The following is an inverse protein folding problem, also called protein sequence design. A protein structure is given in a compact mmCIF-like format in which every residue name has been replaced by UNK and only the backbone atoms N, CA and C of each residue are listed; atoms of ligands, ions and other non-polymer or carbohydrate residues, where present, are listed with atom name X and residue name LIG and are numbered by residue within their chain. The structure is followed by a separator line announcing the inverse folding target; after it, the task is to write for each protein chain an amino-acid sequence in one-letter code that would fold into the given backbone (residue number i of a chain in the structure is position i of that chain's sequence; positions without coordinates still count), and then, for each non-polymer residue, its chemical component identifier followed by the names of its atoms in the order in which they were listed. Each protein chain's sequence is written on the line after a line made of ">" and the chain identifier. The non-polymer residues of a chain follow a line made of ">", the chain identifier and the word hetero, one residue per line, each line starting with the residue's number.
data_IF_343715329774
#
_entry.id   IF_343715329774
#
_cell.length_a   1.000
_cell.length_b   1.000
_cell.length_c   1.000
_cell.angle_alpha   90.00
_cell.angle_beta   90.00
_cell.angle_gamma   90.00
#
_symmetry.space_group_name_H-M   'P 1'
#
loop_
_entity.id
_entity.type
_entity.pdbx_description
1 polymer ?
#
# COMPACT_ATOMS: atom_id res chain seq x y z
N UNK A 1 -5.67 11.54 20.38
CA UNK A 1 -4.48 10.73 19.86
C UNK A 1 -5.37 9.24 19.84
N UNK A 2 -5.38 8.63 18.35
CA UNK A 2 -5.89 7.43 18.10
C UNK A 2 -4.35 6.69 17.26
N UNK A 3 -4.77 5.27 17.89
CA UNK A 3 -3.54 4.37 16.80
C UNK A 3 -4.31 4.24 15.49
N UNK A 4 -3.70 3.94 14.89
CA UNK A 4 -4.35 3.69 13.37
C UNK A 4 -3.19 3.21 12.50
N UNK A 5 -3.86 1.91 11.80
CA UNK A 5 -2.61 0.87 11.61
C UNK A 5 -3.30 1.05 9.48
N UNK A 6 -2.65 1.60 9.20
CA UNK A 6 -2.87 0.91 7.77
C UNK A 6 -2.15 0.03 6.44
N UNK A 7 -2.95 -0.77 5.97
CA UNK A 7 -1.86 -1.98 5.03
C UNK A 7 -2.49 -1.61 3.40
N UNK A 8 -1.76 -1.03 3.18
CA UNK A 8 -1.45 -0.62 1.42
C UNK A 8 -1.27 -1.81 0.59
N UNK A 9 -2.17 -2.41 0.20
CA UNK A 9 -1.46 -3.66 -0.79
C UNK A 9 -2.06 -4.78 0.32
N UNK A 10 -2.94 -5.00 1.01
CA UNK A 10 -3.52 -5.90 1.65
C UNK A 10 -3.41 -7.78 0.90
N UNK A 11 -3.29 -8.01 -0.10
CA UNK A 11 -3.47 -9.25 -0.74
C UNK A 11 -4.74 -9.87 0.31
N UNK A 12 -4.18 -11.21 0.77
CA UNK A 12 -5.14 -12.27 1.47
C UNK A 12 -4.92 -11.63 2.83
N UNK A 13 -5.18 -10.52 2.83
CA UNK A 13 -5.24 -9.92 4.33
C UNK A 13 -4.94 -10.65 5.78
N UNK A 14 -4.03 -11.34 5.22
CA UNK A 14 -2.78 -12.47 6.77
C UNK A 14 -2.18 -11.30 7.41
N UNK A 15 -1.45 -10.20 6.69
CA UNK A 15 -0.29 -9.28 7.47
C UNK A 15 -1.41 -8.23 8.86
N UNK A 16 -2.63 -8.29 7.61
CA UNK A 16 -3.61 -7.19 8.43
C UNK A 16 -3.91 -8.24 9.67
N UNK A 17 -4.59 -9.50 9.51
CA UNK A 17 -4.95 -10.04 10.80
C UNK A 17 -4.22 -10.34 11.72
N UNK A 18 -2.39 -10.52 11.44
CA UNK A 18 -1.87 -10.59 12.28
C UNK A 18 -1.61 -9.61 13.43
N UNK A 19 -1.71 -7.87 12.35
CA UNK A 19 -1.70 -6.92 13.50
C UNK A 19 -3.04 -6.75 13.79
N UNK A 20 -3.70 -6.82 13.64
CA UNK A 20 -5.08 -7.11 14.69
C UNK A 20 -4.96 -7.66 15.70
N UNK A 21 -4.62 -9.04 15.55
CA UNK A 21 -4.22 -9.62 16.84
C UNK A 21 -3.32 -8.80 17.94
N UNK A 22 -2.24 -8.60 17.15
CA UNK A 22 -0.80 -7.92 18.49
C UNK A 22 -1.35 -6.59 18.64
N UNK A 23 -2.61 -5.80 18.15
CA UNK A 23 -2.89 -4.47 18.41
C UNK A 23 -4.03 -3.93 18.37
N UNK A 24 -4.73 -4.64 19.39
CA UNK A 24 -6.41 -4.51 19.42
C UNK A 24 -6.60 -3.18 20.18
N UNK A 25 -5.96 -2.29 20.23
CA UNK A 25 -6.36 -0.63 20.50
C UNK A 25 -6.10 0.15 19.21
N UNK A 26 -5.75 -0.65 17.98
CA UNK A 26 -5.74 0.59 16.74
C UNK A 26 -6.77 -0.10 15.80
N UNK A 27 -7.17 1.08 15.32
CA UNK A 27 -8.11 1.66 13.69
C UNK A 27 -7.39 0.96 12.90
N UNK A 28 -8.38 0.27 12.09
CA UNK A 28 -7.27 -0.84 10.85
C UNK A 28 -8.21 0.09 9.77
N UNK A 29 -7.06 0.15 8.73
CA UNK A 29 -7.79 0.46 7.29
C UNK A 29 -7.03 -0.62 6.11
N UNK A 30 -7.57 -1.31 5.41
CA UNK A 30 -6.67 -1.89 4.37
C UNK A 30 -7.63 -1.39 2.99
N UNK A 31 -6.40 -1.71 1.97
CA UNK A 31 -6.70 -0.72 0.43
C UNK A 31 -5.88 -2.07 -0.31
N UNK A 32 -6.77 -2.93 -1.06
CA UNK A 32 -7.14 -3.63 -2.12
C UNK A 32 -7.32 -4.04 -3.25
N UNK A 33 -6.68 -3.42 -4.64
CA UNK A 33 -7.57 -3.14 -5.70
C UNK A 33 -8.16 -4.19 -6.64
N UNK A 34 -7.52 -5.45 -6.05
CA UNK A 34 -7.97 -6.64 -6.92
C UNK A 34 -9.42 -7.12 -5.97
N UNK A 35 -10.68 -7.08 -6.56
CA UNK A 35 -11.82 -6.96 -6.18
C UNK A 35 -11.95 -8.77 -5.62
N UNK A 36 -11.33 -9.86 -6.50
CA UNK A 36 -11.08 -11.23 -5.84
C UNK A 36 -10.52 -11.36 -4.70
N UNK A 37 -9.83 -10.76 -4.19
CA UNK A 37 -9.41 -10.88 -2.53
C UNK A 37 -9.95 -9.86 -1.51
N UNK A 38 -11.18 -9.45 -2.22
CA UNK A 38 -12.04 -8.77 -0.46
C UNK A 38 -12.49 -9.72 -0.25
N UNK A 39 -13.47 -10.88 -0.31
CA UNK A 39 -13.47 -11.96 0.57
C UNK A 39 -12.44 -12.68 1.27
N UNK A 40 -11.47 -12.67 1.05
CA UNK A 40 -10.55 -13.63 1.94
C UNK A 40 -9.67 -12.60 2.85
N UNK A 41 -10.12 -10.94 2.53
CA UNK A 41 -9.17 -9.74 3.69
C UNK A 41 -10.84 -10.52 4.87
N UNK A 42 -12.15 -10.20 4.86
CA UNK A 42 -12.81 -10.04 5.23
C UNK A 42 -12.90 -11.42 6.15
N UNK A 43 -12.29 -12.66 5.48
CA UNK A 43 -12.55 -13.94 6.04
C UNK A 43 -11.43 -14.22 7.36
N UNK A 44 -10.20 -13.38 6.73
CA UNK A 44 -9.12 -12.80 7.48
C UNK A 44 -9.21 -12.16 8.87
N UNK A 45 -9.96 -10.65 8.73
CA UNK A 45 -10.53 -10.31 9.77
C UNK A 45 -11.79 -10.63 10.69
N UNK A 46 -12.53 -11.42 10.38
CA UNK A 46 -13.34 -12.52 11.36
C UNK A 46 -12.89 -13.33 11.77
N UNK A 47 -11.75 -13.70 11.64
CA UNK A 47 -11.05 -15.33 11.84
C UNK A 47 -10.12 -14.68 13.01
N UNK A 48 -10.00 -13.37 13.18
CA UNK A 48 -9.38 -12.38 14.27
C UNK A 48 -10.08 -12.47 15.63
N UNK A 49 -11.64 -12.65 15.25
CA UNK A 49 -12.36 -12.07 16.28
C UNK A 49 -12.12 -11.20 17.66
N UNK A 50 -11.58 -10.50 16.56
CA UNK A 50 -11.43 -8.89 17.66
C UNK A 50 -12.72 -7.74 17.25
N UNK A 51 -12.67 -6.98 18.28
CA UNK A 51 -13.30 -6.08 18.05
C UNK A 51 -13.03 -4.71 17.71
N UNK A 52 -11.65 -4.34 17.22
CA UNK A 52 -10.97 -3.45 16.89
C UNK A 52 -12.01 -3.16 15.46
N UNK A 53 -12.14 -1.60 14.86
CA UNK A 53 -12.66 -1.19 13.90
C UNK A 53 -11.90 -1.57 12.52
N UNK A 54 -12.45 -1.93 12.01
CA UNK A 54 -11.49 -2.58 10.57
C UNK A 54 -12.43 -1.96 9.30
N UNK A 55 -11.48 -1.17 8.33
CA UNK A 55 -12.67 -0.81 6.59
C UNK A 55 -11.50 -1.37 5.52
N UNK A 56 -12.39 -1.78 5.10
CA UNK A 56 -11.59 -2.35 3.89
C UNK A 56 -12.09 -1.64 2.72
N UNK A 57 -10.85 -1.03 2.21
CA UNK A 57 -10.98 -0.18 0.98
C UNK A 57 -10.78 -1.11 -0.42
N UNK A 58 -11.63 -1.37 -1.52
CA UNK A 58 -11.37 -1.98 -2.61
C UNK A 58 -10.97 -0.68 -3.48
N UNK A 59 -9.35 -0.13 -3.64
CA UNK A 59 -9.24 0.36 -4.38
C UNK A 59 -7.57 0.45 -4.50
N UNK A 60 -6.89 0.59 -5.77
CA UNK A 60 -5.34 1.24 -5.40
C UNK A 60 -4.94 2.39 -4.75
N UNK A 61 -4.22 1.84 -3.57
CA UNK A 61 -3.70 3.23 -3.23
C UNK A 61 -2.89 4.23 -4.36
N UNK A 62 -3.49 5.50 -4.85
CA UNK A 62 -3.04 6.00 -6.10
C UNK A 62 -2.68 7.55 -5.57
N UNK A 63 -2.33 8.53 -6.91
CA UNK A 63 -2.35 9.66 -6.61
C UNK A 63 -3.73 10.68 -7.27
N UNK A 64 -5.21 10.04 -7.20
CA UNK A 64 -5.78 10.37 -7.17
C UNK A 64 -7.04 9.84 -7.73
N UNK A 65 -8.17 10.16 -7.38
CA UNK A 65 -9.41 8.97 -7.20
C UNK A 65 -9.72 8.76 -8.99
N UNK A 66 -10.26 7.78 -8.86
CA UNK A 66 -11.16 7.72 -10.15
C UNK A 66 -10.84 6.20 -10.81
N UNK A 67 -10.57 5.39 -11.77
CA UNK A 67 -9.60 4.06 -11.89
C UNK A 67 -8.75 4.11 -12.86
N UNK A 68 -7.84 2.71 -12.63
CA UNK A 68 -6.45 2.82 -12.80
C UNK A 68 -6.40 1.60 -13.60
N UNK A 69 -5.81 1.08 -14.47
CA UNK A 69 -5.29 0.00 -14.89
C UNK A 69 -4.90 -0.95 -14.08
N UNK A 70 -5.21 -2.26 -13.47
CA UNK A 70 -4.54 -3.13 -12.64
C UNK A 70 -4.13 -4.66 -14.16
N UNK A 71 -2.57 -4.49 -13.95
CA UNK A 71 -2.50 -5.22 -14.73
C UNK A 71 -1.49 -6.71 -14.01
N UNK A 72 -2.80 -7.69 -14.18
CA UNK A 72 -2.55 -8.92 -13.16
C UNK A 72 -1.24 -10.00 -13.19
N UNK A 73 -0.44 -10.43 -12.23
CA UNK A 73 0.65 -11.13 -13.07
C UNK A 73 0.33 -12.16 -11.93
N UNK A 74 1.67 -13.41 -11.40
CA UNK A 74 1.67 -14.35 -9.95
C UNK A 74 0.87 -13.02 -9.03
N UNK A 75 0.69 -13.57 -7.76
CA UNK A 75 -0.88 -13.20 -6.44
C UNK A 75 0.25 -12.17 -6.26
N UNK A 76 1.70 -11.99 -6.23
CA UNK A 76 2.52 -11.44 -4.89
C UNK A 76 3.39 -10.38 -6.22
N UNK A 77 2.86 -10.30 -7.25
CA UNK A 77 3.34 -9.32 -8.49
C UNK A 77 2.61 -8.21 -8.86
N UNK A 78 1.29 -8.60 -9.07
CA UNK A 78 -0.01 -7.57 -9.78
C UNK A 78 0.59 -5.79 -9.72
N UNK A 79 -0.10 -4.80 -10.66
CA UNK A 79 0.82 -3.41 -10.53
C UNK A 79 -0.44 -2.58 -11.44
N UNK A 80 -0.25 -1.52 -10.87
CA UNK A 80 -1.11 -0.24 -11.72
C UNK A 80 0.25 0.26 -12.13
N UNK A 81 1.57 -0.09 -11.80
CA UNK A 81 2.65 0.14 -12.78
C UNK A 81 2.89 -0.27 -14.24
N UNK A 82 3.59 0.59 -15.21
CA UNK A 82 3.88 -0.20 -16.61
C UNK A 82 5.03 -0.59 -16.34
N UNK A 83 5.86 -1.57 -16.32
CA UNK A 83 7.22 -1.98 -16.88
C UNK A 83 8.19 -2.71 -16.00
N UNK A 84 7.01 -2.81 -14.81
CA UNK A 84 7.80 -3.80 -13.72
C UNK A 84 7.97 -5.25 -14.27
N UNK A 85 9.08 -5.98 -13.90
CA UNK A 85 9.61 -7.07 -14.91
C UNK A 85 9.66 -8.49 -13.27
N UNK A 86 8.79 -9.38 -13.37
CA UNK A 86 9.11 -10.60 -12.03
C UNK A 86 10.44 -10.93 -12.62
N UNK A 87 10.33 -11.63 -11.55
CA UNK A 87 11.66 -12.37 -11.75
C UNK A 87 11.40 -14.25 -12.64
N UNK A 88 11.62 -14.73 -13.24
CA UNK A 88 11.69 -15.40 -13.98
C UNK A 88 11.06 -17.09 -13.26
N UNK A 89 11.45 -17.07 -11.95
CA UNK A 89 10.86 -18.00 -11.27
C UNK A 89 9.82 -18.18 -11.03
N UNK A 90 8.81 -17.04 -11.63
CA UNK A 90 7.47 -16.88 -11.17
C UNK A 90 6.50 -17.97 -12.31
N UNK A 91 6.07 -18.42 -12.48
CA UNK A 91 5.40 -19.17 -13.45
C UNK A 91 4.02 -18.68 -13.87
N UNK A 92 3.93 -17.18 -13.55
CA UNK A 92 3.09 -16.20 -14.28
C UNK A 92 3.51 -15.21 -14.47
N UNK A 93 4.11 -14.51 -15.29
CA UNK A 93 4.26 -13.30 -16.08
C UNK A 93 3.52 -11.94 -16.07
N UNK A 94 3.83 -10.66 -15.58
CA UNK A 94 2.68 -9.64 -15.81
C UNK A 94 1.92 -9.51 -16.95
N UNK A 95 0.65 -9.41 -17.23
CA UNK A 95 0.02 -9.26 -18.52
C UNK A 95 -0.31 -7.84 -18.97
N UNK A 96 0.61 -7.25 -19.84
CA UNK A 96 0.44 -5.83 -19.68
C UNK A 96 -0.68 -5.64 -21.02
N UNK A 97 -1.39 -6.65 -21.05
CA UNK A 97 -2.29 -6.35 -22.54
C UNK A 97 -3.27 -6.69 -22.38
N UNK A 98 -3.98 -7.23 -20.67
CA UNK A 98 -4.99 -7.13 -20.67
C UNK A 98 -5.29 -7.02 -19.27
N UNK A 99 -4.96 -5.27 -19.27
CA UNK A 99 -5.40 -4.80 -17.65
C UNK A 99 -7.08 -4.99 -17.33
N UNK A 100 -6.98 -4.60 -16.05
CA UNK A 100 -8.36 -4.72 -15.57
C UNK A 100 -9.11 -3.20 -14.64
N UNK A 101 -9.74 -2.81 -15.19
CA UNK A 101 -10.02 -1.74 -14.88
C UNK A 101 -10.40 -1.73 -12.92
N UNK A 102 -9.29 -1.18 -12.48
CA UNK A 102 -9.80 -0.79 -10.59
C UNK A 102 -9.99 0.16 -10.14
N UNK A 103 -11.12 0.72 -9.10
CA UNK A 103 -11.07 1.87 -8.54
C UNK A 103 -9.69 2.23 -8.04
N UNK A 104 -9.47 3.54 -8.16
CA UNK A 104 -8.17 4.19 -7.42
C UNK A 104 -8.76 5.30 -6.50
N UNK A 105 -7.56 5.49 -4.96
CA UNK A 105 -8.15 6.48 -4.16
C UNK A 105 -6.93 7.39 -4.31
N UNK A 106 -7.08 8.04 -3.89
CA UNK A 106 -6.24 9.62 -3.73
C UNK A 106 -5.36 9.28 -2.24
N UNK A 107 -4.65 8.87 -2.41
CA UNK A 107 -4.03 8.53 -0.90
C UNK A 107 -3.13 9.32 0.29
N UNK A 108 -2.86 10.62 -0.36
CA UNK A 108 -2.46 11.20 0.24
C UNK A 108 -4.12 12.52 0.80
N UNK A 109 -4.64 12.41 -0.49
CA UNK A 109 -6.10 13.35 0.18
C UNK A 109 -6.90 12.14 1.02
N UNK A 110 -6.75 10.92 0.77
CA UNK A 110 -7.69 10.32 2.40
C UNK A 110 -6.84 10.31 3.26
N UNK A 111 -5.51 10.04 3.32
CA UNK A 111 -4.94 10.39 4.31
C UNK A 111 -5.12 11.53 5.58
N UNK A 112 -4.83 12.30 4.84
CA UNK A 112 -5.34 14.31 5.42
C UNK A 112 -6.92 14.22 5.70
N UNK A 113 -7.93 13.51 5.62
CA UNK A 113 -8.63 13.54 6.47
C UNK A 113 -9.20 12.92 7.26
N UNK A 114 -8.41 11.71 7.41
CA UNK A 114 -8.74 10.32 7.95
C UNK A 114 -7.48 10.47 9.53
N UNK A 115 -6.75 11.54 9.54
CA UNK A 115 -5.76 11.38 10.55
C UNK A 115 -5.06 12.41 10.73
N UNK A 116 -5.00 12.67 11.78
CA UNK A 116 -4.44 14.31 12.43
C UNK A 116 -2.91 14.30 12.86
N UNK A 117 -2.35 15.59 13.04
CA UNK A 117 -0.39 15.25 13.57
C UNK A 117 -0.82 14.57 14.76
N UNK A 118 -1.71 14.88 15.93
CA UNK A 118 -1.72 13.99 17.00
C UNK A 118 -2.11 12.53 17.12
N UNK A 119 -2.13 11.61 16.03
CA UNK A 119 -2.77 10.13 16.02
C UNK A 119 -1.32 9.88 15.24
N UNK A 120 -1.29 8.68 15.97
CA UNK A 120 -0.04 7.49 16.02
C UNK A 120 -0.34 7.04 14.71
N UNK A 121 -0.04 7.08 13.48
CA UNK A 121 -0.17 6.04 12.14
C UNK A 121 0.77 5.27 11.30
N UNK A 122 0.51 4.13 11.60
CA UNK A 122 2.04 3.01 10.97
C UNK A 122 0.77 2.81 9.41
N UNK A 123 1.98 2.90 8.74
CA UNK A 123 1.65 2.17 7.08
C UNK A 123 2.48 1.00 6.97
N UNK A 124 2.06 0.30 6.68
CA UNK A 124 2.77 -0.97 5.65
C UNK A 124 2.02 -0.39 4.11
N UNK A 125 3.56 -0.65 3.63
CA UNK A 125 3.26 0.26 1.82
C UNK A 125 4.04 -0.85 1.00
N UNK A 126 3.53 -1.88 0.10
CA UNK A 126 3.79 -3.18 -0.42
C UNK A 126 2.72 -2.56 -1.51
N UNK A 127 2.83 -2.21 -2.87
CA UNK A 127 1.67 -1.61 -3.99
C UNK A 127 2.94 -2.13 -4.91
N UNK A 128 3.32 -2.88 -4.91
CA UNK A 128 4.60 -3.59 -6.33
C UNK A 128 4.58 -2.12 -7.16
N UNK A 129 5.44 -1.20 -6.80
CA UNK A 129 6.07 -0.03 -7.92
C UNK A 129 4.95 1.58 -7.76
N UNK A 130 3.71 1.17 -6.85
CA UNK A 130 3.02 2.38 -6.90
C UNK A 130 3.44 3.59 -5.61
N UNK A 131 4.33 2.90 -4.85
CA UNK A 131 5.06 4.04 -3.87
C UNK A 131 5.76 4.93 -4.37
N UNK A 132 6.48 4.84 -5.28
CA UNK A 132 7.26 5.99 -5.94
C UNK A 132 6.22 7.06 -6.17
N UNK A 133 5.13 7.44 -7.01
CA UNK A 133 4.06 8.27 -7.33
C UNK A 133 3.35 8.54 -6.43
N UNK A 134 2.61 7.69 -5.10
CA UNK A 134 2.09 7.66 -4.21
C UNK A 134 3.54 8.84 -2.83
N UNK A 135 4.47 8.35 -2.89
CA UNK A 135 5.21 9.27 -1.88
C UNK A 135 5.48 10.24 -2.27
N UNK A 136 5.66 10.21 -3.56
CA UNK A 136 6.26 11.96 -3.91
C UNK A 136 5.00 12.57 -4.33
N UNK A 137 3.90 12.08 -4.34
CA UNK A 137 2.34 13.29 -4.10
C UNK A 137 2.37 13.33 -2.76
N UNK A 138 2.36 12.75 -2.13
CA UNK A 138 2.38 12.58 -0.54
C UNK A 138 3.55 13.99 -0.11
N UNK A 139 4.35 13.93 -0.18
CA UNK A 139 5.53 14.77 0.17
C UNK A 139 5.56 16.21 -0.62
N UNK A 140 4.71 16.04 -1.58
CA UNK A 140 4.30 17.81 -2.35
C UNK A 140 3.17 17.93 -1.61
N UNK A 141 2.31 17.42 -1.23
CA UNK A 141 1.21 17.61 0.03
C UNK A 141 1.32 17.88 0.90
N UNK A 142 2.90 17.52 2.05
CA UNK A 142 2.78 17.50 3.42
C UNK A 142 2.45 15.88 4.29
N UNK A 143 1.42 15.64 3.52
CA UNK A 143 0.89 13.91 4.29
C UNK A 143 1.67 13.52 4.61
N UNK A 144 3.07 12.83 4.05
CA UNK A 144 4.73 12.16 5.35
C UNK A 144 4.14 12.11 5.90
N UNK A 145 4.13 13.44 6.72
CA UNK A 145 4.24 14.15 8.08
C UNK A 145 3.22 13.67 9.26
N UNK A 146 2.16 13.34 8.15
CA UNK A 146 0.92 11.86 9.30
C UNK A 146 1.46 11.13 9.84
N UNK A 147 2.64 10.16 8.88
CA UNK A 147 2.67 9.17 9.31
C UNK A 147 3.78 9.24 10.28
N UNK A 148 3.50 7.81 11.32
CA UNK A 148 4.45 7.64 12.87
C UNK A 148 5.68 7.02 12.18
N UNK A 149 5.15 5.79 11.47
CA UNK A 149 6.19 4.85 11.20
C UNK A 149 5.77 4.70 9.52
N UNK A 150 6.38 4.29 8.45
CA UNK A 150 6.20 3.64 7.29
C UNK A 150 7.09 2.42 7.08
N UNK A 151 6.57 1.34 6.88
CA UNK A 151 7.06 0.12 6.31
C UNK A 151 6.86 0.05 5.17
N UNK A 152 7.72 0.26 4.39
CA UNK A 152 7.56 0.14 2.81
C UNK A 152 8.55 -1.11 2.14
N UNK A 153 8.22 -1.59 1.14
CA UNK A 153 8.76 -2.75 0.59
C UNK A 153 8.99 -1.87 -0.76
N UNK A 154 10.81 -1.91 -0.71
CA UNK A 154 10.66 -0.79 -2.27
C UNK A 154 11.13 -1.91 -3.58
N UNK A 155 9.99 -1.74 -4.32
CA UNK A 155 10.34 -2.36 -5.74
C UNK A 155 10.90 -1.85 -6.83
N UNK A 156 11.94 -1.30 -6.04
CA UNK A 156 13.09 -0.44 -7.85
C UNK A 156 13.77 -1.58 -8.50
N UNK A 157 13.92 -2.57 -7.66
CA UNK A 157 14.71 -3.64 -8.16
C UNK A 157 14.11 -4.34 -9.54
N UNK A 158 12.49 -3.86 -9.24
CA UNK A 158 11.69 -4.72 -10.35
C UNK A 158 11.09 -3.70 -11.72
N UNK A 159 11.80 -2.21 -11.21
CA UNK A 159 11.69 -1.40 -12.30
C UNK A 159 13.16 -1.05 -13.20
N UNK A 160 13.62 -1.72 -13.87
CA UNK A 160 14.74 -0.96 -15.31
C UNK A 160 15.01 0.05 -15.80
N UNK A 161 13.94 0.54 -16.33
CA UNK A 161 13.91 2.33 -16.60
C UNK A 161 13.70 3.41 -15.20
N UNK A 162 13.93 2.58 -13.80
CA UNK A 162 13.72 3.35 -12.70
C UNK A 162 15.54 3.63 -12.41
N UNK A 163 15.78 5.10 -12.28
CA UNK A 163 17.23 5.13 -11.97
C UNK A 163 17.50 4.97 -10.43
N UNK A 164 18.45 3.96 -10.05
CA UNK A 164 18.92 4.02 -8.31
C UNK A 164 19.25 5.11 -7.96
N UNK A 165 19.14 6.42 -8.55
CA UNK A 165 19.71 7.72 -8.07
C UNK A 165 18.50 8.47 -7.75
N UNK A 166 17.19 8.05 -8.45
CA UNK A 166 15.83 8.92 -8.09
C UNK A 166 15.17 8.17 -6.96
N UNK A 167 15.08 6.52 -7.10
CA UNK A 167 15.09 5.81 -5.58
C UNK A 167 15.37 5.97 -4.05
N UNK A 168 16.84 6.17 -4.75
CA UNK A 168 17.93 6.69 -3.26
C UNK A 168 17.03 8.42 -2.73
N UNK A 169 16.86 9.12 -3.38
CA UNK A 169 16.42 10.59 -3.28
C UNK A 169 14.99 10.53 -2.74
N UNK A 170 14.05 9.64 -3.58
CA UNK A 170 12.76 9.48 -2.87
C UNK A 170 12.91 8.84 -1.47
N UNK A 171 13.66 8.09 -1.29
CA UNK A 171 13.90 7.59 0.13
C UNK A 171 14.22 8.77 1.18
N UNK A 172 15.75 9.54 1.13
CA UNK A 172 16.18 10.10 1.43
C UNK A 172 14.83 11.27 1.59
N UNK A 173 14.38 11.44 1.16
CA UNK A 173 13.28 12.82 1.19
C UNK A 173 11.71 12.19 2.18
N UNK A 174 11.53 11.21 2.06
CA UNK A 174 10.57 10.49 3.12
C UNK A 174 11.43 10.43 4.23
N UNK A 175 12.68 9.71 4.11
CA UNK A 175 13.00 9.16 5.78
C UNK A 175 13.27 10.63 6.72
N UNK A 176 13.16 11.80 5.77
CA UNK A 176 13.72 13.02 6.35
C UNK A 176 12.38 13.74 7.11
N UNK A 177 11.29 12.96 6.88
CA UNK A 177 9.94 13.44 7.72
C UNK A 177 9.09 12.21 8.03
N UNK A 178 9.21 10.93 7.89
CA UNK A 178 8.75 9.65 9.22
C UNK A 178 10.10 8.55 8.96
N UNK A 179 9.78 8.12 10.28
CA UNK A 179 10.54 6.67 10.27
C UNK A 179 10.17 5.75 9.85
N UNK A 180 10.72 5.84 8.62
CA UNK A 180 10.79 4.28 7.55
C UNK A 180 11.78 3.05 7.91
N UNK A 181 11.20 2.26 7.47
CA UNK A 181 11.74 0.98 7.65
C UNK A 181 11.02 -0.17 6.49
N UNK A 182 12.39 -1.10 6.30
CA UNK A 182 12.02 -1.63 5.03
C UNK A 182 10.99 -3.34 5.45
N UNK A 183 10.16 -3.32 4.26
CA UNK A 183 9.33 -4.34 4.80
C UNK A 183 9.79 -5.41 3.34
N UNK A 184 10.68 -6.60 3.96
CA UNK A 184 10.92 -8.19 3.35
C UNK A 184 10.42 -8.93 4.11
#
# INVERSE_FOLDING_TARGET
>A
MRNIFIDCGANLGVILGRFIRDLPDYAFYALEPNAELIPFIHDQVASTQSTAPVEILNSAAWTHNGTIDLYLGHHESSTVMPGKVVPPVYDQQIDYDAPVQVPALDFSAWLRRTATPDDHVVVKMDIEGAEYPVLTKMLADGTVGLISTLYVEWHHDRFPAMRRTDHDKLVDAVSAHTDVRDWD
#
